data_IF_577663037825
#
_entry.id   IF_577663037825
#
_cell.length_a   1.000
_cell.length_b   1.000
_cell.length_c   1.000
_cell.angle_alpha   90.00
_cell.angle_beta   90.00
_cell.angle_gamma   90.00
#
_symmetry.space_group_name_H-M   'P 1'
#
loop_
_entity.id
_entity.type
_entity.pdbx_description
1 polymer ?
#
# COMPACT_ATOMS: atom_id res chain seq x y z
N UNK A 1 -24.99 7.08 3.42
CA UNK A 1 -24.49 6.32 3.80
C UNK A 1 -22.76 6.57 4.15
N UNK A 2 -22.38 6.63 5.16
CA UNK A 2 -20.66 6.79 5.43
C UNK A 2 -19.85 5.69 5.05
N UNK A 3 -18.50 6.44 4.69
CA UNK A 3 -17.85 5.05 4.35
C UNK A 3 -17.32 4.67 5.76
N UNK A 4 -17.45 5.32 6.91
CA UNK A 4 -16.68 4.05 8.02
C UNK A 4 -17.74 3.11 8.36
N UNK A 5 -19.01 3.67 8.33
CA UNK A 5 -20.08 2.22 8.37
C UNK A 5 -20.22 1.07 7.56
N UNK A 6 -19.88 1.33 5.53
CA UNK A 6 -19.75 0.83 5.12
C UNK A 6 -18.70 -0.26 5.15
N UNK A 7 -17.23 0.41 5.44
CA UNK A 7 -15.95 -0.48 5.32
C UNK A 7 -15.95 -1.36 6.47
N UNK A 8 -16.72 -1.17 7.51
CA UNK A 8 -17.59 -1.99 8.94
C UNK A 8 -18.04 -2.93 8.41
N UNK A 9 -18.67 -3.26 7.18
CA UNK A 9 -19.64 -4.12 7.17
C UNK A 9 -18.83 -5.03 5.75
N UNK A 10 -18.20 -4.34 5.55
CA UNK A 10 -17.47 -4.93 4.42
C UNK A 10 -15.94 -5.21 5.06
N UNK A 11 -16.03 -6.58 5.07
CA UNK A 11 -14.70 -7.17 5.70
C UNK A 11 -13.92 -7.36 4.43
N UNK A 12 -12.67 -6.73 4.32
CA UNK A 12 -11.86 -7.65 3.06
C UNK A 12 -11.06 -8.52 3.51
N UNK A 13 -11.47 -9.54 2.86
CA UNK A 13 -11.16 -11.38 3.86
C UNK A 13 -10.12 -11.58 2.93
N UNK A 14 -9.53 -11.02 2.01
CA UNK A 14 -7.91 -11.33 0.93
C UNK A 14 -6.50 -10.64 1.62
N UNK A 15 -5.58 -11.22 1.97
CA UNK A 15 -4.79 -10.21 2.43
C UNK A 15 -4.41 -9.22 1.31
N UNK A 16 -3.60 -7.92 1.06
CA UNK A 16 -3.17 -7.38 0.74
C UNK A 16 -1.73 -6.73 1.25
N UNK A 17 -0.89 -7.12 -0.12
CA UNK A 17 0.24 -5.87 0.05
C UNK A 17 0.53 -4.40 0.18
N UNK A 18 0.54 -3.47 0.65
CA UNK A 18 0.99 -2.49 0.08
C UNK A 18 2.09 -1.73 -0.22
N UNK A 19 2.46 -0.99 -1.45
CA UNK A 19 4.08 -0.62 -1.40
C UNK A 19 3.88 0.87 -1.33
N UNK A 20 4.11 1.56 -0.31
CA UNK A 20 4.04 2.86 -0.47
C UNK A 20 5.72 3.70 -0.28
N UNK A 21 5.78 4.86 -1.20
CA UNK A 21 6.67 5.60 -0.96
C UNK A 21 7.03 6.42 0.05
N UNK A 22 7.97 6.99 0.45
CA UNK A 22 8.43 7.66 1.86
C UNK A 22 8.38 9.03 1.79
N UNK A 23 8.16 9.35 0.36
CA UNK A 23 9.01 10.72 -0.63
C UNK A 23 7.28 11.56 -0.36
N UNK A 24 6.26 10.74 -0.20
CA UNK A 24 4.71 11.52 -0.07
C UNK A 24 3.98 10.97 1.13
N UNK A 25 4.06 12.35 1.91
CA UNK A 25 3.53 12.05 3.07
C UNK A 25 1.98 12.10 3.53
N UNK A 26 1.10 12.63 2.28
CA UNK A 26 -0.51 11.79 2.71
C UNK A 26 -0.64 10.47 2.26
N UNK A 27 0.33 10.05 1.30
CA UNK A 27 0.16 8.30 1.06
C UNK A 27 0.72 7.67 2.45
N UNK A 28 1.58 8.23 3.30
CA UNK A 28 2.17 7.52 4.15
C UNK A 28 0.93 7.88 5.40
N UNK A 29 0.49 8.78 5.73
CA UNK A 29 -0.53 8.60 6.38
C UNK A 29 -1.80 7.70 5.80
N UNK A 30 -2.00 7.81 4.84
CA UNK A 30 -3.09 6.85 4.35
C UNK A 30 -2.51 5.44 4.41
N UNK A 31 -1.54 4.95 4.51
CA UNK A 31 -0.43 3.67 4.50
C UNK A 31 -1.13 3.21 6.19
N UNK A 32 -0.76 4.51 7.15
CA UNK A 32 -1.08 4.00 8.32
C UNK A 32 -2.32 3.57 8.92
N UNK A 33 -2.83 4.04 8.24
CA UNK A 33 -4.63 4.06 8.10
C UNK A 33 -5.07 2.70 7.79
N UNK A 34 -4.17 2.20 6.83
CA UNK A 34 -4.89 0.94 6.38
C UNK A 34 -3.91 -0.46 6.99
N UNK A 35 -2.69 0.24 7.72
CA UNK A 35 -1.85 -0.55 8.44
C UNK A 35 -2.93 -1.48 9.79
N UNK A 36 -4.13 -0.59 10.34
CA UNK A 36 -4.69 -0.73 11.39
C UNK A 36 -5.73 -2.18 10.50
N UNK A 37 -5.80 -2.34 9.56
CA UNK A 37 -6.60 -3.62 9.09
C UNK A 37 -5.64 -4.90 8.96
N UNK A 38 -5.83 -6.32 9.80
CA UNK A 38 -5.14 -7.23 10.58
C UNK A 38 -4.68 -8.05 8.66
N UNK A 39 -5.51 -7.76 7.58
CA UNK A 39 -4.76 -8.28 6.26
C UNK A 39 -4.40 -7.29 5.08
N UNK A 40 -3.28 -6.28 6.13
CA UNK A 40 -2.84 -5.77 5.00
C UNK A 40 -1.33 -5.29 5.38
N UNK A 41 -0.29 -5.40 4.43
CA UNK A 41 0.84 -5.27 4.96
C UNK A 41 1.59 -4.50 4.37
N UNK A 42 2.09 -3.63 4.79
CA UNK A 42 2.86 -2.05 4.46
C UNK A 42 4.79 -2.64 4.35
N UNK A 43 4.48 -2.21 2.85
CA UNK A 43 6.19 -1.80 2.77
C UNK A 43 6.50 -0.49 2.09
N UNK A 44 7.18 -0.16 3.11
CA UNK A 44 7.95 1.30 2.49
C UNK A 44 9.05 1.46 1.82
N UNK A 45 9.21 1.93 0.48
CA UNK A 45 10.25 1.81 -0.19
C UNK A 45 10.89 3.67 0.16
N UNK A 46 12.22 4.04 -0.75
CA UNK A 46 12.73 5.06 -0.01
C UNK A 46 12.36 6.29 -0.88
N UNK A 47 11.93 6.02 -2.14
CA UNK A 47 11.33 6.69 -3.16
C UNK A 47 10.89 6.02 -4.63
N UNK A 48 9.62 7.02 -5.04
CA UNK A 48 9.19 6.69 -5.89
C UNK A 48 8.45 7.74 -6.42
N UNK A 49 7.14 7.70 -5.16
CA UNK A 49 6.19 8.92 -5.00
C UNK A 49 4.91 8.31 -6.33
N UNK A 50 4.71 9.61 -7.28
CA UNK A 50 3.21 9.31 -7.80
C UNK A 50 4.32 8.64 -9.11
N UNK A 51 5.48 8.11 -9.47
CA UNK A 51 6.05 6.81 -10.39
C UNK A 51 6.57 5.75 -9.65
N UNK A 52 6.26 5.77 -8.47
CA UNK A 52 6.69 4.11 -7.76
C UNK A 52 6.56 2.97 -8.62
N UNK A 53 5.68 2.87 -9.32
CA UNK A 53 5.89 1.44 -10.32
C UNK A 53 6.16 1.57 -10.87
N UNK A 54 6.81 2.57 -11.46
CA UNK A 54 7.82 2.45 -12.34
C UNK A 54 9.14 2.88 -12.12
N UNK A 55 9.86 3.09 -11.37
CA UNK A 55 10.70 2.97 -10.00
C UNK A 55 11.45 1.57 -9.55
N UNK A 56 10.33 0.82 -9.34
CA UNK A 56 10.46 -0.38 -8.63
C UNK A 56 11.00 -1.27 -9.61
N UNK A 57 10.60 -0.87 -11.32
CA UNK A 57 10.25 -1.51 -12.49
C UNK A 57 11.97 -1.06 -13.11
N UNK A 58 12.03 -0.07 -12.94
CA UNK A 58 13.34 -0.01 -13.76
C UNK A 58 14.65 0.00 -12.72
N UNK A 59 14.44 -0.76 -11.48
CA UNK A 59 15.08 -0.68 -10.18
C UNK A 59 15.54 -2.40 -10.33
N UNK A 60 14.39 -3.52 -11.12
CA UNK A 60 14.29 -4.90 -11.04
C UNK A 60 13.56 -5.25 -9.67
N UNK A 61 13.41 -4.37 -8.86
CA UNK A 61 12.32 -5.03 -7.90
C UNK A 61 11.25 -5.35 -7.96
N UNK A 62 10.19 -5.06 -8.97
CA UNK A 62 8.94 -5.15 -9.17
C UNK A 62 8.62 -6.78 -9.50
N UNK A 63 9.72 -7.17 -10.05
CA UNK A 63 9.81 -8.40 -10.88
C UNK A 63 9.77 -9.62 -9.49
N UNK A 64 10.64 -8.77 -8.25
CA UNK A 64 10.81 -9.56 -6.88
C UNK A 64 9.45 -9.90 -6.24
N UNK A 65 8.65 -8.63 -5.98
CA UNK A 65 7.49 -8.32 -5.53
C UNK A 65 6.07 -9.79 -6.55
N UNK A 66 6.11 -9.39 -7.54
CA UNK A 66 5.39 -10.59 -8.60
C UNK A 66 5.51 -11.90 -8.58
N UNK A 67 6.45 -12.35 -7.66
CA UNK A 67 6.96 -13.53 -7.97
C UNK A 67 6.66 -13.83 -6.30
N UNK A 68 6.76 -13.31 -5.44
CA UNK A 68 6.38 -13.39 -3.79
C UNK A 68 5.01 -13.66 -3.53
#
# INVERSE_FOLDING_TARGET
MDLKSYLAKVRPSLPAQLYVARDDAMDMIHAGMLATFGNIVIHEVDTGGHELVKTLRDSGKLADILRA
#
